data_IF_777848092015
#
_entry.id   IF_777848092015
#
_cell.length_a   1.000
_cell.length_b   1.000
_cell.length_c   1.000
_cell.angle_alpha   90.00
_cell.angle_beta   90.00
_cell.angle_gamma   90.00
#
_symmetry.space_group_name_H-M   'P 1'
#
loop_
_entity.id
_entity.type
_entity.pdbx_description
1 polymer ?
#
# COMPACT_ATOMS: atom_id res chain seq x y z
N UNK A 1 12.07 -24.04 -11.87
CA UNK A 1 11.69 -23.03 -11.25
C UNK A 1 11.14 -22.48 -11.77
N UNK A 2 9.98 -21.87 -12.33
CA UNK A 2 9.15 -21.15 -13.01
C UNK A 2 10.21 -19.36 -13.40
N UNK A 3 9.89 -19.03 -14.25
CA UNK A 3 10.38 -17.48 -14.00
C UNK A 3 9.09 -16.46 -15.12
N UNK A 4 8.48 -15.52 -14.42
CA UNK A 4 7.10 -15.10 -14.57
C UNK A 4 7.94 -13.56 -14.96
N UNK A 5 7.96 -12.94 -16.32
CA UNK A 5 8.41 -11.58 -16.47
C UNK A 5 7.58 -10.79 -16.21
N UNK A 6 7.93 -10.02 -15.89
CA UNK A 6 7.10 -8.51 -15.63
C UNK A 6 6.24 -8.02 -16.94
N UNK A 7 6.98 -8.52 -18.30
CA UNK A 7 5.55 -8.02 -19.43
C UNK A 7 4.22 -8.77 -19.17
N UNK A 8 4.70 -10.35 -18.54
CA UNK A 8 3.08 -10.99 -18.10
C UNK A 8 2.24 -10.83 -17.20
N UNK A 9 2.67 -9.62 -16.24
CA UNK A 9 1.84 -9.73 -14.96
C UNK A 9 0.74 -8.75 -15.25
N UNK A 10 0.44 -7.76 -16.44
CA UNK A 10 -0.76 -7.06 -16.69
C UNK A 10 -2.16 -8.06 -16.90
N UNK A 11 -1.19 -9.00 -17.97
CA UNK A 11 -1.90 -10.18 -18.14
C UNK A 11 -2.72 -10.96 -16.89
N UNK A 12 -1.81 -11.71 -16.19
CA UNK A 12 -2.17 -12.80 -15.25
C UNK A 12 -2.50 -12.07 -14.26
N UNK A 13 -2.60 -10.84 -13.63
CA UNK A 13 -2.80 -10.17 -12.85
C UNK A 13 -3.99 -9.27 -12.65
N UNK A 14 -5.15 -9.22 -12.31
CA UNK A 14 -6.09 -8.16 -12.50
C UNK A 14 -5.88 -7.13 -11.01
N UNK A 15 -6.48 -6.09 -10.88
CA UNK A 15 -6.76 -5.98 -9.40
C UNK A 15 -7.71 -5.91 -8.80
N UNK A 16 -8.47 -7.05 -8.90
CA UNK A 16 -9.25 -7.88 -8.19
C UNK A 16 -8.86 -8.83 -7.48
N UNK A 17 -8.02 -9.32 -8.24
CA UNK A 17 -7.08 -10.58 -7.74
C UNK A 17 -5.99 -9.99 -7.05
N UNK A 18 -5.45 -8.87 -7.10
CA UNK A 18 -5.02 -8.10 -5.74
C UNK A 18 -5.04 -7.87 -4.75
N UNK A 19 -6.32 -7.96 -4.62
CA UNK A 19 -7.61 -6.84 -3.90
C UNK A 19 -7.42 -8.60 -3.03
N UNK A 20 -8.17 -9.25 -3.41
CA UNK A 20 -8.84 -10.42 -2.45
C UNK A 20 -7.18 -11.01 -2.47
N UNK A 21 -6.00 -11.81 -2.85
CA UNK A 21 -5.00 -11.84 -2.45
C UNK A 21 -4.77 -11.03 -1.17
N UNK A 22 -4.70 -9.57 -1.20
CA UNK A 22 -4.41 -8.85 0.01
C UNK A 22 -5.39 -9.47 1.36
N UNK A 23 -6.22 -9.02 1.02
CA UNK A 23 -7.53 -9.58 1.96
C UNK A 23 -7.21 -11.13 2.57
N UNK A 24 -7.06 -12.18 1.62
CA UNK A 24 -6.93 -13.11 2.65
C UNK A 24 -5.24 -12.96 3.37
N UNK A 25 -4.61 -12.09 2.67
CA UNK A 25 -3.26 -12.19 3.71
C UNK A 25 -3.23 -11.94 4.97
N UNK A 26 -3.68 -10.78 4.88
CA UNK A 26 -4.30 -9.81 6.23
C UNK A 26 -5.42 -10.97 7.39
N UNK A 27 -5.81 -11.65 6.59
CA UNK A 27 -7.21 -12.18 7.87
C UNK A 27 -6.04 -13.66 7.73
N UNK A 28 -5.42 -14.13 7.07
CA UNK A 28 -3.95 -15.15 7.66
C UNK A 28 -3.46 -14.83 8.69
N UNK A 29 -2.59 -13.45 8.76
CA UNK A 29 -1.95 -12.61 9.56
C UNK A 29 -2.77 -12.30 10.83
N UNK A 30 -4.01 -12.08 10.94
CA UNK A 30 -4.98 -11.74 12.12
C UNK A 30 -4.99 -13.15 12.77
N UNK A 31 -4.43 -14.52 12.21
CA UNK A 31 -5.45 -15.50 12.57
C UNK A 31 -4.04 -16.19 12.95
N UNK A 32 -2.82 -15.46 12.71
CA UNK A 32 -1.56 -15.88 13.54
C UNK A 32 -0.83 -17.62 12.21
N UNK A 33 -1.48 -17.30 11.13
CA UNK A 33 -1.51 -18.34 9.89
C UNK A 33 -0.43 -17.49 9.21
N UNK A 34 0.10 -16.71 8.97
CA UNK A 34 0.95 -15.68 7.95
C UNK A 34 2.01 -14.57 9.57
N UNK A 35 3.04 -14.59 8.68
CA UNK A 35 3.77 -13.78 9.59
C UNK A 35 4.81 -12.71 8.68
N UNK A 36 5.49 -12.25 8.73
CA UNK A 36 6.36 -11.55 8.00
C UNK A 36 7.76 -11.26 8.58
N UNK A 37 8.79 -11.90 7.97
CA UNK A 37 10.20 -11.93 8.47
C UNK A 37 10.86 -10.23 8.59
N UNK A 38 11.81 -9.63 9.43
CA UNK A 38 11.68 -8.20 9.73
C UNK A 38 13.03 -7.51 8.37
N UNK A 39 12.20 -6.63 8.19
CA UNK A 39 12.36 -6.09 7.15
C UNK A 39 13.88 -4.99 6.97
N UNK A 40 14.41 -5.73 5.88
CA UNK A 40 16.39 -5.28 5.84
C UNK A 40 15.95 -4.05 5.02
N UNK A 41 16.20 -3.07 4.79
CA UNK A 41 16.36 -1.80 4.01
C UNK A 41 17.68 -1.21 4.22
N UNK A 42 18.88 -1.16 3.18
CA UNK A 42 19.87 -0.32 3.21
C UNK A 42 19.70 1.18 2.43
N UNK A 43 20.55 2.01 3.08
CA UNK A 43 20.90 3.22 2.15
C UNK A 43 22.31 3.23 1.31
N UNK A 44 22.09 3.09 -0.13
CA UNK A 44 23.32 2.55 -0.97
C UNK A 44 23.51 4.90 -1.18
N UNK A 45 23.15 5.66 -0.75
CA UNK A 45 23.87 6.93 -0.75
C UNK A 45 22.70 7.66 -1.92
N UNK A 46 22.97 9.11 -2.40
CA UNK A 46 22.71 9.61 -3.27
C UNK A 46 20.73 9.45 -3.43
N UNK A 47 19.90 9.28 -2.56
CA UNK A 47 18.43 8.50 -2.47
C UNK A 47 18.37 7.53 -2.73
N UNK A 48 19.05 6.73 -2.92
CA UNK A 48 18.92 5.35 -3.40
C UNK A 48 18.64 4.35 -1.96
N UNK A 49 17.61 3.60 -1.90
CA UNK A 49 17.60 2.66 -1.45
C UNK A 49 17.74 0.89 -1.88
N UNK A 50 17.67 -0.05 -1.16
CA UNK A 50 17.89 -1.64 -1.71
C UNK A 50 17.14 -2.42 -0.10
N UNK A 51 16.42 -3.11 -0.60
CA UNK A 51 16.24 -4.12 0.60
C UNK A 51 15.61 -5.08 0.27
N UNK A 52 14.65 -6.06 1.18
CA UNK A 52 13.91 -7.21 1.34
C UNK A 52 12.69 -7.46 1.97
N UNK A 53 11.95 -7.93 1.75
CA UNK A 53 10.90 -7.64 2.46
C UNK A 53 10.13 -9.42 2.31
N UNK A 54 10.04 -9.84 3.59
CA UNK A 54 9.78 -11.51 3.06
C UNK A 54 8.66 -12.06 4.07
N UNK A 55 8.15 -13.29 4.69
CA UNK A 55 7.66 -13.78 5.28
C UNK A 55 7.26 -15.12 5.04
N UNK A 56 6.30 -15.98 5.59
CA UNK A 56 5.65 -17.15 5.65
C UNK A 56 4.19 -17.28 5.86
N UNK A 57 3.48 -17.52 4.89
CA UNK A 57 2.14 -17.92 5.08
C UNK A 57 1.57 -19.15 4.94
N UNK A 58 1.71 -20.05 5.99
CA UNK A 58 1.51 -21.49 6.53
C UNK A 58 -0.22 -21.79 5.91
N UNK A 59 -0.90 -21.18 5.97
CA UNK A 59 -2.13 -21.15 5.17
C UNK A 59 -2.40 -21.86 4.06
N UNK A 60 -1.82 -20.36 3.13
CA UNK A 60 -1.47 -20.57 1.59
C UNK A 60 -0.50 -21.16 1.30
N UNK A 61 0.42 -21.64 1.90
CA UNK A 61 1.83 -22.21 1.40
C UNK A 61 2.67 -21.64 0.79
N UNK A 62 2.75 -20.62 1.18
CA UNK A 62 3.75 -19.56 0.55
C UNK A 62 4.74 -18.62 1.30
N UNK A 63 6.04 -19.25 1.12
CA UNK A 63 7.24 -18.64 1.71
C UNK A 63 7.71 -18.03 0.24
N UNK A 64 8.76 -16.69 0.77
CA UNK A 64 9.10 -16.06 -0.11
C UNK A 64 9.82 -14.41 0.23
N UNK A 65 10.57 -13.78 -0.43
CA UNK A 65 11.33 -12.83 -0.71
C UNK A 65 11.06 -11.59 -1.86
N UNK A 66 10.61 -10.53 -1.78
CA UNK A 66 10.38 -9.35 -2.74
C UNK A 66 12.25 -8.63 -2.56
N UNK A 67 12.60 -8.75 -3.33
CA UNK A 67 13.90 -8.04 -3.47
C UNK A 67 13.68 -7.23 -4.26
N UNK A 68 14.40 -5.36 -4.10
CA UNK A 68 13.87 -4.52 -4.56
C UNK A 68 14.24 -3.02 -3.85
N UNK A 69 14.20 -1.89 -4.40
CA UNK A 69 14.51 -0.76 -3.94
C UNK A 69 14.12 0.47 -5.28
N UNK A 70 14.50 1.91 -4.21
CA UNK A 70 13.94 2.91 -4.62
C UNK A 70 15.60 3.64 -5.62
N UNK A 71 15.18 4.16 -6.99
CA UNK A 71 16.75 4.68 -7.61
C UNK A 71 16.00 5.95 -8.14
N UNK A 72 16.23 7.05 -7.32
CA UNK A 72 15.95 8.15 -7.83
C UNK A 72 16.49 8.53 -9.69
N UNK A 73 16.53 9.20 -9.92
CA UNK A 73 16.78 9.09 -11.74
C UNK A 73 17.11 8.06 -12.82
N UNK A 74 16.57 6.76 -12.37
CA UNK A 74 15.87 5.83 -13.34
C UNK A 74 14.93 6.38 -14.28
N UNK A 75 13.98 7.19 -14.22
CA UNK A 75 12.80 7.75 -15.27
C UNK A 75 13.64 8.34 -16.12
N UNK A 76 15.09 8.71 -15.96
CA UNK A 76 15.76 9.66 -16.72
C UNK A 76 16.22 8.54 -18.04
N UNK A 77 16.55 7.01 -17.57
CA UNK A 77 17.21 6.32 -18.20
C UNK A 77 15.40 5.67 -18.77
N UNK A 78 14.49 5.97 -18.57
CA UNK A 78 13.18 5.37 -19.09
C UNK A 78 12.56 4.09 -18.48
N UNK A 79 12.96 3.67 -17.26
CA UNK A 79 12.63 3.17 -16.48
C UNK A 79 12.40 3.53 -14.92
N UNK A 80 11.28 2.82 -14.22
CA UNK A 80 10.92 3.50 -12.97
C UNK A 80 11.66 3.59 -12.23
N UNK A 81 11.31 4.55 -11.32
CA UNK A 81 12.47 4.68 -9.63
C UNK A 81 12.58 3.24 -9.10
N UNK A 82 10.89 2.83 -8.81
CA UNK A 82 11.17 1.87 -8.04
C UNK A 82 11.25 0.20 -9.14
N UNK A 83 12.12 -0.79 -8.65
CA UNK A 83 12.62 -1.81 -9.17
C UNK A 83 12.60 -3.08 -7.98
N UNK A 84 11.96 -4.47 -8.86
CA UNK A 84 11.34 -5.46 -7.46
C UNK A 84 11.74 -6.29 -8.43
N UNK A 85 12.01 -7.47 -7.29
CA UNK A 85 11.65 -9.05 -8.13
C UNK A 85 11.04 -9.45 -6.76
N UNK A 86 10.02 -10.63 -6.75
CA UNK A 86 9.78 -11.85 -5.86
C UNK A 86 10.01 -12.78 -6.19
N UNK A 87 11.10 -13.80 -5.46
CA UNK A 87 11.17 -15.21 -5.06
C UNK A 87 10.48 -16.16 -4.16
N UNK A 88 9.78 -16.97 -4.67
CA UNK A 88 8.74 -17.82 -4.19
C UNK A 88 9.43 -19.41 -4.03
N UNK A 89 9.50 -19.63 -2.88
CA UNK A 89 10.10 -20.91 -2.06
C UNK A 89 8.82 -22.14 -1.70
N UNK A 90 9.21 -23.02 -1.88
CA UNK A 90 8.39 -24.31 -1.26
C UNK A 90 8.62 -24.50 0.23
N UNK A 91 7.58 -24.00 1.15
CA UNK A 91 8.18 -23.86 2.64
C UNK A 91 8.25 -25.16 2.75
N UNK A 92 8.38 -26.30 2.73
CA UNK A 92 9.28 -27.51 3.48
C UNK A 92 10.09 -27.81 3.02
N UNK A 93 10.82 -27.90 1.45
CA UNK A 93 12.07 -28.12 1.15
C UNK A 93 13.10 -26.93 1.15
N UNK A 94 12.53 -25.51 1.24
CA UNK A 94 13.15 -24.48 0.77
C UNK A 94 13.87 -24.21 -0.51
N UNK A 95 13.19 -25.30 -1.56
CA UNK A 95 13.54 -24.86 -2.95
C UNK A 95 13.25 -23.77 -4.13
N UNK A 96 13.73 -23.15 -4.60
CA UNK A 96 13.11 -21.96 -5.17
C UNK A 96 12.35 -22.22 -6.47
N UNK A 97 10.92 -21.95 -5.94
CA UNK A 97 9.67 -22.50 -6.87
C UNK A 97 9.37 -21.70 -8.26
N UNK A 98 9.47 -19.93 -8.27
CA UNK A 98 9.30 -19.16 -9.23
C UNK A 98 10.17 -17.90 -8.75
N UNK A 99 10.51 -17.20 -9.95
CA UNK A 99 10.59 -15.79 -9.81
C UNK A 99 9.78 -14.88 -10.70
N UNK A 100 9.22 -14.13 -9.81
CA UNK A 100 8.19 -13.01 -10.52
C UNK A 100 8.85 -11.76 -10.53
N UNK A 101 8.46 -10.60 -11.95
CA UNK A 101 8.84 -9.40 -12.07
C UNK A 101 7.55 -8.44 -10.94
N UNK A 102 8.59 -7.97 -10.08
CA UNK A 102 7.54 -7.36 -8.90
C UNK A 102 7.51 -5.97 -9.02
N UNK A 103 7.03 -4.95 -10.28
CA UNK A 103 7.25 -3.57 -10.32
C UNK A 103 5.69 -3.57 -10.16
N UNK A 104 5.12 -4.26 -11.30
CA UNK A 104 3.26 -3.80 -11.57
C UNK A 104 2.62 -4.92 -10.00
N UNK A 105 3.21 -5.67 -9.45
CA UNK A 105 2.52 -6.45 -8.49
C UNK A 105 2.80 -5.39 -7.37
N UNK A 106 4.09 -4.60 -7.02
CA UNK A 106 3.75 -3.75 -5.94
C UNK A 106 3.14 -2.98 -6.04
N UNK A 107 2.90 -2.18 -7.29
CA UNK A 107 1.53 -1.39 -7.35
C UNK A 107 0.22 -1.88 -7.14
N UNK A 108 -0.03 -2.73 -7.50
CA UNK A 108 -1.38 -3.21 -7.39
C UNK A 108 -1.46 -4.11 -5.99
N UNK A 109 -0.76 -4.46 -5.73
CA UNK A 109 -0.55 -4.87 -4.25
C UNK A 109 -0.56 -3.61 -2.99
N UNK A 110 -0.21 -2.74 -3.51
CA UNK A 110 -0.09 -1.29 -2.27
C UNK A 110 -1.35 -0.79 -2.57
N UNK A 111 -2.52 -0.65 -3.79
CA UNK A 111 -3.41 0.24 -3.69
C UNK A 111 -4.79 -0.80 -3.98
N UNK A 112 -4.32 -2.16 -3.44
CA UNK A 112 -5.08 -3.14 -2.66
C UNK A 112 -5.79 -2.71 -1.49
N UNK A 113 -4.54 -2.74 -0.60
CA UNK A 113 -4.41 -2.42 0.85
C UNK A 113 -4.72 -1.28 1.09
N UNK A 114 -4.72 -0.26 0.36
CA UNK A 114 -5.43 1.32 0.47
C UNK A 114 -6.98 0.94 0.05
N UNK A 115 -7.23 0.60 -0.73
CA UNK A 115 -8.73 0.29 -1.22
C UNK A 115 -9.65 -0.58 -0.01
N UNK A 116 -8.26 -1.43 0.48
CA UNK A 116 -9.34 -2.97 1.74
C UNK A 116 -9.45 -1.56 3.14
N UNK A 117 -9.05 -0.99 3.13
CA UNK A 117 -8.69 0.27 4.31
C UNK A 117 -10.19 1.11 4.01
N UNK A 118 -10.51 2.13 2.80
CA UNK A 118 -11.17 2.67 2.50
C UNK A 118 -12.63 1.57 3.01
N UNK A 119 -12.37 0.49 1.93
CA UNK A 119 -13.71 -0.01 1.90
C UNK A 119 -14.37 -0.65 3.38
N UNK A 120 -13.47 -0.55 4.66
CA UNK A 120 -13.54 -1.25 5.72
C UNK A 120 -13.75 0.07 6.86
N UNK A 121 -13.13 1.22 6.55
CA UNK A 121 -12.84 1.92 7.35
C UNK A 121 -13.20 3.58 7.40
N UNK A 122 -13.82 3.76 5.66
CA UNK A 122 -14.56 5.32 5.37
C UNK A 122 -15.76 4.99 6.29
N UNK A 123 -16.46 5.99 5.98
CA UNK A 123 -17.70 6.14 6.52
C UNK A 123 -18.74 5.62 5.07
N UNK A 124 -19.60 4.69 5.18
CA UNK A 124 -20.62 4.46 3.95
C UNK A 124 -21.38 5.67 2.87
N UNK A 125 -21.09 6.68 3.30
CA UNK A 125 -21.83 7.84 2.97
C UNK A 125 -20.39 8.61 2.05
N UNK A 126 -19.30 8.26 2.15
CA UNK A 126 -18.30 8.64 1.63
C UNK A 126 -18.32 9.08 -0.03
N UNK A 127 -18.26 10.42 -0.45
CA UNK A 127 -18.46 11.08 -1.33
C UNK A 127 -17.39 11.41 -2.12
N UNK A 128 -16.58 12.17 -1.43
CA UNK A 128 -15.03 13.35 -2.24
C UNK A 128 -13.84 12.37 -1.28
N UNK A 129 -13.18 11.83 -2.53
CA UNK A 129 -12.07 11.60 -2.18
C UNK A 129 -10.77 12.81 -2.47
N UNK A 130 -9.79 12.62 -1.50
CA UNK A 130 -8.59 13.59 -1.48
C UNK A 130 -7.43 12.71 -2.24
N UNK A 131 -6.76 12.88 -3.11
CA UNK A 131 -5.32 12.62 -3.17
C UNK A 131 -4.23 13.73 -2.85
N UNK A 132 -3.36 13.34 -2.31
CA UNK A 132 -2.13 13.77 -1.75
C UNK A 132 -1.13 12.60 -2.15
N UNK A 133 -0.20 13.74 -3.33
CA UNK A 133 0.50 12.80 -4.07
C UNK A 133 0.35 12.49 -5.35
N UNK A 134 0.85 12.88 -6.28
CA UNK A 134 0.71 12.42 -7.67
C UNK A 134 1.77 11.65 -8.61
N UNK A 135 2.58 11.15 -7.89
CA UNK A 135 3.59 9.83 -8.07
C UNK A 135 3.17 8.72 -8.91
N UNK A 136 4.05 8.42 -9.44
CA UNK A 136 4.33 6.68 -10.29
C UNK A 136 2.62 5.38 -9.06
N UNK A 137 2.53 5.64 -8.14
CA UNK A 137 1.45 4.81 -7.62
C UNK A 137 0.32 5.47 -7.40
N UNK A 138 -0.29 6.82 -7.16
CA UNK A 138 -1.37 7.50 -7.51
C UNK A 138 -2.34 7.16 -8.36
N UNK A 139 -1.86 7.00 -9.72
CA UNK A 139 -3.12 6.63 -10.36
C UNK A 139 -3.79 4.93 -9.99
N UNK A 140 -2.84 4.25 -9.88
CA UNK A 140 -3.29 2.60 -9.53
C UNK A 140 -4.03 3.19 -7.76
N UNK A 141 -3.61 4.00 -6.76
CA UNK A 141 -4.69 4.42 -5.88
C UNK A 141 -5.62 4.93 -6.18
N UNK A 142 -6.32 5.24 -7.07
CA UNK A 142 -7.28 5.97 -7.71
C UNK A 142 -8.19 5.38 -8.36
N UNK A 143 -7.24 4.44 -8.98
CA UNK A 143 -8.56 3.20 -9.31
C UNK A 143 -9.19 2.12 -8.54
N UNK A 144 -8.17 1.36 -7.30
CA UNK A 144 -8.41 0.91 -7.00
C UNK A 144 -9.73 1.89 -5.66
N UNK A 145 -9.49 2.78 -5.22
CA UNK A 145 -10.49 3.60 -4.40
C UNK A 145 -11.82 3.50 -5.08
N UNK A 146 -11.67 3.52 -6.43
CA UNK A 146 -12.91 3.64 -7.67
C UNK A 146 -13.39 2.51 -7.43
N UNK A 147 -12.61 1.48 -7.22
CA UNK A 147 -13.72 -0.08 -6.69
C UNK A 147 -14.39 0.09 -5.89
N UNK A 148 -14.46 0.47 -4.63
CA UNK A 148 -14.42 -0.04 -3.44
C UNK A 148 -15.68 0.84 -2.85
N UNK A 149 -15.94 2.25 -3.61
CA UNK A 149 -16.46 3.21 -3.25
C UNK A 149 -16.78 4.09 -4.22
N UNK A 150 -18.23 4.74 -4.61
CA UNK A 150 -19.14 5.71 -5.21
C UNK A 150 -18.30 7.17 -5.13
N UNK A 151 -17.39 7.26 -5.82
CA UNK A 151 -17.50 9.00 -5.61
C UNK A 151 -18.02 9.90 -6.60
N UNK A 152 -18.21 11.42 -6.23
CA UNK A 152 -18.68 11.93 -6.69
C UNK A 152 -17.81 12.71 -7.53
N UNK A 153 -16.44 13.22 -6.42
CA UNK A 153 -15.16 14.02 -7.73
C UNK A 153 -13.71 13.30 -6.78
N UNK A 154 -13.18 13.98 -6.98
CA UNK A 154 -11.80 13.86 -6.61
C UNK A 154 -11.04 15.12 -6.31
N UNK A 155 -10.60 15.22 -5.74
CA UNK A 155 -9.64 16.83 -5.11
C UNK A 155 -8.12 16.15 -5.23
N UNK A 156 -7.07 16.98 -5.60
CA UNK A 156 -6.01 16.21 -5.57
C UNK A 156 -4.86 17.77 -5.18
N UNK A 157 -3.67 17.14 -4.33
CA UNK A 157 -2.62 18.05 -4.06
C UNK A 157 -1.69 17.46 -4.33
N UNK A 158 -0.31 18.18 -4.88
CA UNK A 158 0.94 17.53 -5.00
C UNK A 158 2.04 18.76 -4.73
N UNK A 159 2.97 18.54 -4.37
CA UNK A 159 4.24 19.42 -4.25
C UNK A 159 4.94 20.11 -5.25
N UNK A 160 4.71 19.41 -6.53
CA UNK A 160 4.93 20.05 -8.19
C UNK A 160 3.55 19.56 -8.66
N UNK A 161 2.90 20.70 -8.57
CA UNK A 161 1.47 20.64 -9.33
C UNK A 161 1.79 20.41 -11.03
N UNK A 162 2.70 20.60 -11.38
CA UNK A 162 3.08 19.79 -13.12
C UNK A 162 2.90 18.88 -13.09
N UNK A 163 2.92 17.12 -12.11
CA UNK A 163 2.43 16.17 -11.78
C UNK A 163 0.63 15.92 -11.76
N UNK A 164 -0.18 16.75 -11.43
CA UNK A 164 -1.54 16.34 -10.90
C UNK A 164 -2.14 16.48 -12.45
N UNK A 165 -1.76 16.30 -13.99
CA UNK A 165 -2.78 16.57 -14.81
C UNK A 165 -2.86 14.95 -15.26
N UNK A 166 -1.83 14.09 -14.46
CA UNK A 166 -1.75 12.16 -15.05
C UNK A 166 -2.76 12.01 -14.04
N UNK A 167 -2.91 12.52 -13.06
CA UNK A 167 -3.84 11.89 -12.09
C UNK A 167 -5.13 12.63 -12.72
N UNK A 168 -5.42 13.93 -12.98
CA UNK A 168 -6.24 14.00 -13.93
C UNK A 168 -6.88 12.75 -15.05
N UNK A 169 -6.27 12.75 -15.37
CA UNK A 169 -6.59 11.79 -16.73
C UNK A 169 -6.89 10.53 -16.20
N UNK A 170 -6.21 9.90 -15.72
CA UNK A 170 -6.69 8.75 -14.82
C UNK A 170 -8.28 8.98 -14.14
N UNK A 171 -8.30 10.03 -13.64
CA UNK A 171 -9.97 10.55 -13.05
C UNK A 171 -10.72 10.15 -13.95
N UNK A 172 -10.29 10.95 -15.37
CA UNK A 172 -11.33 10.98 -16.57
C UNK A 172 -11.95 9.75 -16.97
N UNK A 173 -10.63 9.01 -17.21
CA UNK A 173 -10.94 7.52 -17.52
C UNK A 173 -11.95 7.03 -16.79
N UNK A 174 -11.78 7.17 -15.43
CA UNK A 174 -13.00 6.70 -14.64
C UNK A 174 -14.43 7.32 -14.54
N UNK A 175 -14.79 8.03 -15.34
CA UNK A 175 -15.34 9.32 -15.20
C UNK A 175 -15.73 10.00 -14.14
N UNK A 176 -14.77 10.38 -13.45
CA UNK A 176 -14.75 10.82 -12.02
C UNK A 176 -14.17 12.44 -12.30
N UNK A 177 -14.78 13.85 -12.12
CA UNK A 177 -14.47 14.65 -12.08
C UNK A 177 -13.29 14.83 -11.10
N UNK A 178 -12.08 15.80 -11.67
CA UNK A 178 -11.32 16.04 -10.83
C UNK A 178 -11.12 17.53 -10.89
N UNK A 179 -10.53 17.88 -9.18
CA UNK A 179 -10.21 19.28 -9.23
C UNK A 179 -8.87 19.50 -8.55
N UNK A 180 -7.72 20.24 -9.14
CA UNK A 180 -7.00 20.19 -8.33
C UNK A 180 -6.89 21.78 -7.58
N UNK A 181 -6.63 21.09 -6.41
CA UNK A 181 -6.88 22.74 -4.82
C UNK A 181 -5.36 22.50 -3.92
N UNK A 182 -5.36 23.44 -3.43
CA UNK A 182 -4.96 23.91 -2.17
C UNK A 182 -4.80 23.31 -1.17
N UNK A 183 -3.93 22.94 -0.59
CA UNK A 183 -4.34 21.59 0.62
C UNK A 183 -5.25 21.65 1.76
N UNK A 184 -5.15 22.95 2.73
CA UNK A 184 -6.23 23.55 2.72
C UNK A 184 -8.06 22.48 2.53
N UNK A 185 -8.02 22.77 1.18
CA UNK A 185 -9.21 22.12 1.22
C UNK A 185 -9.25 20.53 0.75
N UNK A 186 -8.16 20.01 1.56
CA UNK A 186 -8.32 18.49 1.88
C UNK A 186 -9.20 18.47 2.94
N UNK A 187 -9.76 19.29 3.69
CA UNK A 187 -10.83 18.92 4.44
C UNK A 187 -12.55 18.35 4.25
N UNK A 188 -12.34 19.11 2.31
CA UNK A 188 -13.73 18.78 1.94
C UNK A 188 -13.55 17.50 1.72
N UNK A 189 -12.51 16.13 1.68
CA UNK A 189 -12.78 15.26 1.54
C UNK A 189 -12.97 14.26 3.02
N UNK A 190 -13.80 12.95 2.73
CA UNK A 190 -14.68 12.13 2.97
C UNK A 190 -13.26 11.05 3.40
N UNK A 191 -12.59 11.02 2.15
CA UNK A 191 -11.13 9.99 2.73
C UNK A 191 -10.58 10.65 1.73
N UNK A 192 -8.98 10.47 2.19
CA UNK A 192 -7.85 11.08 1.86
C UNK A 192 -6.63 9.65 1.68
N UNK A 193 -6.39 9.87 0.29
CA UNK A 193 -4.94 8.53 0.28
C UNK A 193 -3.98 9.51 0.26
N UNK A 194 -2.46 9.43 1.36
CA UNK A 194 -1.49 9.86 1.23
C UNK A 194 -0.62 9.36 0.28
N UNK A 195 -0.02 9.35 -0.63
CA UNK A 195 1.48 8.40 -1.39
C UNK A 195 2.50 9.38 -1.91
N UNK A 196 3.19 10.25 -0.96
CA UNK A 196 4.02 10.53 -0.86
C UNK A 196 5.46 10.31 -0.90
N UNK A 197 6.92 10.79 -1.44
CA UNK A 197 7.68 9.94 -1.06
C UNK A 197 8.65 11.17 0.36
N UNK A 198 7.49 12.31 0.77
CA UNK A 198 7.96 13.81 1.45
C UNK A 198 8.39 12.77 2.72
N UNK A 199 9.79 13.46 3.36
CA UNK A 199 10.22 13.22 4.61
C UNK A 199 9.88 13.99 5.77
N UNK A 200 9.07 15.05 5.61
CA UNK A 200 8.20 15.73 6.76
C UNK A 200 6.41 15.88 6.20
N UNK A 201 5.85 16.20 7.14
CA UNK A 201 4.75 16.21 6.64
C UNK A 201 3.96 17.00 6.36
N UNK A 202 3.24 16.77 5.53
CA UNK A 202 2.58 17.42 4.68
C UNK A 202 0.88 18.17 4.95
N UNK A 203 0.58 17.23 5.44
CA UNK A 203 -1.13 16.89 5.62
C UNK A 203 -0.99 16.96 7.20
N UNK A 204 -1.98 17.87 7.55
CA UNK A 204 -1.81 19.10 8.84
C UNK A 204 -3.28 18.78 9.79
N UNK A 205 -3.29 18.67 10.38
CA UNK A 205 -4.73 18.01 11.42
C UNK A 205 -6.00 19.66 11.14
N UNK A 206 -5.19 20.69 11.31
CA UNK A 206 -6.55 21.56 10.18
C UNK A 206 -7.00 21.13 9.07
N UNK A 207 -6.25 20.28 7.92
CA UNK A 207 -6.63 20.06 6.85
C UNK A 207 -7.77 18.92 6.46
N UNK A 208 -8.18 18.73 7.79
CA UNK A 208 -8.89 16.96 8.00
C UNK A 208 -9.82 16.97 8.98
N UNK A 209 -11.06 16.99 8.45
CA UNK A 209 -12.49 16.92 9.42
C UNK A 209 -12.63 15.83 9.92
N UNK A 210 -13.86 16.12 11.32
CA UNK A 210 -14.33 15.13 11.55
C UNK A 210 -14.58 14.08 10.69
N UNK A 211 -14.67 12.84 10.97
CA UNK A 211 -15.12 11.46 9.82
C UNK A 211 -14.47 11.38 8.44
N UNK A 212 -13.53 11.89 8.68
CA UNK A 212 -12.32 11.65 7.57
C UNK A 212 -11.71 10.01 7.60
N UNK A 213 -11.42 9.46 6.87
CA UNK A 213 -10.47 8.00 6.51
C UNK A 213 -9.20 8.91 5.73
N UNK A 214 -8.04 8.07 7.08
CA UNK A 214 -6.77 8.53 5.88
C UNK A 214 -6.46 7.60 5.17
N UNK A 215 -6.01 6.85 4.40
CA UNK A 215 -4.94 5.68 3.76
C UNK A 215 -3.33 6.68 3.17
N UNK A 216 -2.63 6.10 4.52
CA UNK A 216 -1.06 6.59 4.11
C UNK A 216 -0.04 5.75 3.80
N UNK A 217 -0.08 6.16 2.89
CA UNK A 217 0.46 4.80 1.86
C UNK A 217 2.34 5.09 1.53
N UNK A 218 2.18 6.57 1.58
CA UNK A 218 3.62 6.85 1.30
C UNK A 218 5.26 6.66 2.49
N UNK A 219 4.53 5.91 3.72
CA UNK A 219 6.07 6.06 4.60
C UNK A 219 5.76 4.73 5.24
N UNK A 220 7.07 4.27 4.70
CA UNK A 220 7.48 2.73 4.73
C UNK A 220 9.14 2.50 5.59
N UNK A 221 10.17 3.99 5.74
CA UNK A 221 10.93 3.93 5.91
C UNK A 221 11.74 4.72 6.93
N UNK A 222 12.18 4.62 7.87
CA UNK A 222 12.35 5.63 9.58
C UNK A 222 13.33 7.01 9.19
N UNK A 223 11.94 8.23 9.52
CA UNK A 223 12.07 9.70 9.40
C UNK A 223 11.07 10.21 8.35
N UNK A 224 10.80 9.48 7.60
CA UNK A 224 9.38 9.55 6.31
C UNK A 224 8.55 10.07 7.25
N UNK A 225 7.70 10.48 6.89
CA UNK A 225 6.24 11.36 7.57
C UNK A 225 5.32 12.11 6.39
N UNK A 226 4.01 11.73 6.18
CA UNK A 226 3.22 12.28 5.20
C UNK A 226 2.33 13.56 6.28
N UNK A 227 2.04 12.79 7.17
CA UNK A 227 0.71 13.15 8.28
C UNK A 227 1.37 13.91 9.53
N UNK A 228 0.56 14.92 10.15
CA UNK A 228 1.28 15.45 11.40
C UNK A 228 1.31 14.64 12.89
N UNK A 229 1.83 14.17 13.24
CA UNK A 229 2.14 13.82 14.57
C UNK A 229 0.62 13.94 15.25
N UNK A 230 0.74 15.23 15.78
CA UNK A 230 -0.71 15.41 16.15
C UNK A 230 -2.28 14.69 15.50
N UNK A 231 -2.29 14.95 14.60
CA UNK A 231 -3.42 13.97 13.86
C UNK A 231 -3.37 12.63 14.02
N UNK A 232 -2.09 12.08 13.58
CA UNK A 232 -1.92 10.39 13.97
C UNK A 232 -2.48 10.62 15.60
N UNK A 233 -1.96 10.90 16.49
CA UNK A 233 -2.12 10.68 17.96
C UNK A 233 -3.79 11.26 17.84
N UNK A 234 -4.58 11.85 17.23
CA UNK A 234 -5.87 12.11 17.34
C UNK A 234 -6.89 10.93 16.34
N UNK A 235 -6.31 10.43 15.44
CA UNK A 235 -6.91 9.50 14.64
C UNK A 235 -7.17 8.48 15.62
N UNK A 236 -8.48 7.26 15.22
CA UNK A 236 -8.18 5.60 15.65
C UNK A 236 -7.19 5.26 14.62
N UNK A 237 -5.63 4.41 14.86
CA UNK A 237 -4.68 3.68 14.01
C UNK A 237 -5.33 2.59 13.95
N UNK A 238 -4.99 1.80 12.21
CA UNK A 238 -4.96 1.00 11.48
C UNK A 238 -4.04 0.94 10.68
N UNK A 239 -2.98 -0.69 10.76
CA UNK A 239 -2.02 -0.73 9.73
C UNK A 239 -2.32 -2.49 9.01
N UNK A 240 -1.08 -2.22 8.69
CA UNK A 240 -0.88 -3.66 7.77
C UNK A 240 0.03 -4.62 8.99
N UNK A 241 1.25 -3.80 10.02
CA UNK A 241 1.51 -4.60 10.70
C UNK A 241 2.29 -3.47 11.86
N UNK A 242 1.63 -4.00 12.53
CA UNK A 242 2.03 -2.96 14.19
C UNK A 242 3.38 -2.99 14.36
N UNK A 243 4.46 -3.78 14.42
CA UNK A 243 5.70 -3.86 14.10
C UNK A 243 6.46 -2.91 13.12
N UNK A 244 6.28 -2.93 11.66
CA UNK A 244 6.19 -1.39 11.08
C UNK A 244 5.60 -0.35 11.10
N UNK A 245 4.67 -0.45 11.70
CA UNK A 245 3.99 1.44 11.82
C UNK A 245 4.44 2.07 12.71
N UNK A 246 5.24 0.89 14.09
CA UNK A 246 5.95 1.86 15.18
C UNK A 246 7.66 2.30 14.84
N UNK A 247 7.77 1.45 14.12
CA UNK A 247 9.18 1.64 13.41
C UNK A 247 9.71 2.50 12.22
N UNK A 248 9.02 2.50 11.07
CA UNK A 248 9.03 2.62 9.91
C UNK A 248 8.06 3.34 9.08
N UNK A 249 6.78 3.19 9.68
CA UNK A 249 5.76 3.55 9.44
C UNK A 249 5.21 5.01 9.55
N UNK A 250 3.66 5.62 9.36
CA UNK A 250 3.06 6.78 9.49
C UNK A 250 3.29 6.62 11.65
N UNK A 251 2.86 6.43 11.83
CA UNK A 251 2.67 6.11 13.34
C UNK A 251 4.31 6.51 14.02
N UNK A 252 5.30 6.19 13.68
CA UNK A 252 6.47 6.35 14.28
C UNK A 252 6.90 7.56 15.21
N UNK A 253 6.41 8.35 14.48
CA UNK A 253 7.23 9.72 15.19
C UNK A 253 5.96 10.25 16.39
N UNK A 254 4.72 9.45 16.37
CA UNK A 254 3.64 9.72 17.45
C UNK A 254 4.30 8.43 18.87
N UNK A 255 4.43 7.69 18.26
CA UNK A 255 5.11 6.47 19.28
C UNK A 255 6.64 6.90 20.04
N UNK A 256 7.31 8.01 19.03
CA UNK A 256 8.65 8.19 19.66
C UNK A 256 8.40 9.49 20.53
N UNK A 257 7.20 9.97 20.35
CA UNK A 257 7.10 11.04 20.94
C UNK A 257 5.79 11.09 22.44
N UNK A 258 5.49 9.13 22.52
CA UNK A 258 5.02 8.61 23.48
C UNK A 258 2.91 8.94 23.19
N UNK A 259 2.99 9.49 22.45
CA UNK A 259 1.33 10.01 22.33
C UNK A 259 0.32 8.83 22.04
N UNK A 260 0.94 7.84 21.30
CA UNK A 260 0.88 6.56 20.63
C UNK A 260 1.40 5.58 21.26
N UNK A 261 0.83 4.01 21.89
CA UNK A 261 1.31 3.15 21.80
C UNK A 261 1.21 2.07 20.85
N UNK A 262 2.08 1.01 21.06
CA UNK A 262 1.61 0.06 20.03
C UNK A 262 0.18 -0.81 20.09
N UNK A 263 0.31 -0.86 21.07
CA UNK A 263 -1.54 -1.78 21.71
C UNK A 263 -2.47 -0.74 21.20
N UNK A 264 -2.38 0.60 20.89
CA UNK A 264 -3.41 1.27 20.24
C UNK A 264 -3.71 1.19 18.98
N UNK A 265 -2.68 0.55 18.41
CA UNK A 265 -3.05 0.17 16.68
C UNK A 265 -3.51 -1.10 16.31
N UNK A 266 -4.54 -0.97 15.64
CA UNK A 266 -5.62 -2.07 15.20
C UNK A 266 -5.06 -3.10 13.61
N UNK A 267 -4.33 -3.49 13.89
CA UNK A 267 -4.51 -4.58 12.61
C UNK A 267 -5.45 -4.66 11.18
N UNK A 268 -5.71 -4.37 10.27
CA UNK A 268 -6.29 -4.13 9.61
C UNK A 268 -7.18 -5.46 8.88
N UNK A 269 -6.17 -6.75 9.62
CA UNK A 269 -6.72 -8.12 9.35
C UNK A 269 -7.49 -8.59 10.19
N UNK A 270 -7.03 -7.66 11.89
CA UNK A 270 -8.70 -8.38 12.60
C UNK A 270 -9.80 -7.52 12.48
N UNK A 271 -9.72 -6.68 11.87
CA UNK A 271 -10.95 -5.86 11.04
C UNK A 271 -11.96 -6.73 10.11
N UNK A 272 -11.12 -7.24 9.45
CA UNK A 272 -11.36 -8.60 8.36
C UNK A 272 -11.92 -9.45 8.91
N UNK A 273 -11.74 -10.16 10.08
CA UNK A 273 -11.52 -11.31 10.44
C UNK A 273 -13.12 -10.91 11.18
N UNK A 274 -13.22 -9.56 11.53
CA UNK A 274 -14.44 -9.12 12.64
C UNK A 274 -13.84 -9.63 14.00
N UNK A 275 -12.80 -9.58 14.20
CA UNK A 275 -12.19 -10.12 15.96
C UNK A 275 -11.92 -8.78 16.47
N UNK A 276 -11.83 -7.26 15.74
CA UNK A 276 -11.72 -5.95 15.87
C UNK A 276 -12.74 -5.43 15.55
N UNK A 277 -13.25 -4.16 15.76
CA UNK A 277 -13.97 -3.26 14.92
C UNK A 277 -13.64 -2.24 14.84
N UNK A 278 -13.96 -1.85 13.34
CA UNK A 278 -13.30 -1.02 12.62
C UNK A 278 -14.10 0.36 12.91
N UNK A 279 -14.49 1.41 12.24
CA UNK A 279 -14.75 2.31 12.72
C UNK A 279 -15.88 2.18 13.54
N UNK A 280 -16.01 3.45 14.54
CA UNK A 280 -16.78 2.98 15.73
C UNK A 280 -17.71 4.23 15.88
N UNK A 281 -17.70 5.50 14.70
CA UNK A 281 -19.20 6.55 14.80
C UNK A 281 -18.75 7.22 13.14
N UNK A 282 -19.25 8.21 13.03
CA UNK A 282 -19.38 8.97 12.09
C UNK A 282 -18.48 9.87 12.10
N UNK A 283 -18.12 11.01 13.56
CA UNK A 283 -17.28 11.82 13.94
C UNK A 283 -15.70 11.34 13.89
N UNK A 284 -15.35 9.74 13.92
CA UNK A 284 -14.45 9.62 14.04
C UNK A 284 -13.12 9.81 13.29
N UNK A 285 -11.81 10.38 13.18
CA UNK A 285 -11.08 10.48 12.31
C UNK A 285 -10.47 8.79 12.32
N UNK A 286 -10.24 7.99 11.25
CA UNK A 286 -9.72 6.46 10.91
C UNK A 286 -8.43 6.89 10.24
N UNK A 287 -7.21 5.62 10.71
CA UNK A 287 -5.74 6.38 9.96
C UNK A 287 -5.53 4.92 9.63
N UNK A 288 -5.28 4.48 8.16
CA UNK A 288 -4.76 3.42 7.82
C UNK A 288 -2.96 3.87 7.78
N UNK A 289 -2.27 3.04 8.30
CA UNK A 289 -1.07 3.28 7.69
C UNK A 289 -0.35 2.07 7.28
N UNK A 290 -0.28 2.02 5.90
CA UNK A 290 0.37 0.91 5.42
C UNK A 290 1.77 0.85 4.69
N UNK A 291 2.18 0.29 5.43
CA UNK A 291 3.80 0.12 5.07
C UNK A 291 4.60 -0.84 4.47
N UNK A 292 3.36 -1.44 3.82
CA UNK A 292 3.67 -2.85 2.38
C UNK A 292 4.14 -3.91 3.27
N UNK A 293 3.34 -4.85 3.47
CA UNK A 293 4.27 -6.55 4.12
C UNK A 293 4.41 -7.25 2.73
N UNK A 294 6.17 -8.07 2.85
CA UNK A 294 6.37 -8.65 2.43
C UNK A 294 5.26 -9.91 2.18
N UNK A 295 4.51 -10.51 2.65
CA UNK A 295 3.02 -11.36 2.02
C UNK A 295 2.56 -11.04 1.83
N UNK A 296 2.21 -9.43 0.77
CA UNK A 296 1.15 -8.67 -0.05
C UNK A 296 1.50 -9.47 -1.64
N UNK A 297 3.37 -8.96 -1.50
CA UNK A 297 3.76 -9.28 -2.43
C UNK A 297 3.96 -10.52 -3.10
N UNK A 298 4.19 -11.84 -2.26
CA UNK A 298 4.36 -12.76 -1.98
C UNK A 298 2.63 -13.45 -2.60
N UNK A 299 1.83 -13.09 -2.25
CA UNK A 299 0.58 -13.53 -1.84
C UNK A 299 -0.30 -13.24 -3.69
N UNK A 300 0.24 -11.98 -4.17
CA UNK A 300 -0.05 -11.39 -5.50
C UNK A 300 1.08 -12.53 -6.51
N UNK A 301 2.17 -12.89 -6.28
CA UNK A 301 2.78 -13.35 -6.96
C UNK A 301 2.69 -14.39 -7.09
N UNK A 302 2.08 -15.37 -6.04
CA UNK A 302 1.10 -16.70 -6.16
C UNK A 302 0.66 -16.90 -7.37
N UNK A 303 -0.56 -16.03 -7.19
CA UNK A 303 -1.66 -15.75 -8.26
C UNK A 303 -0.65 -15.42 -9.66
N UNK A 304 0.26 -14.87 -10.08
CA UNK A 304 0.69 -14.72 -11.34
C UNK A 304 1.30 -16.20 -11.65
N UNK A 305 2.36 -16.79 -10.53
CA UNK A 305 2.57 -17.96 -11.22
C UNK A 305 1.61 -19.49 -10.99
N UNK A 306 0.20 -19.13 -10.52
CA UNK A 306 -0.38 -20.36 -10.86
C UNK A 306 -1.27 -19.78 -11.73
N UNK A 307 -1.68 -18.60 -12.10
CA UNK A 307 -2.38 -18.98 -13.97
C UNK A 307 -1.45 -18.61 -14.63
N UNK A 308 0.14 -18.73 -14.63
CA UNK A 308 1.33 -18.76 -15.58
C UNK A 308 1.49 -20.25 -16.08
N UNK A 309 0.91 -21.02 -14.61
CA UNK A 309 1.23 -22.28 -15.19
C UNK A 309 0.26 -22.92 -15.66
N UNK A 310 -1.13 -22.49 -15.06
CA UNK A 310 -2.83 -22.43 -16.24
C UNK A 310 -2.81 -22.61 -17.85
N UNK A 311 -1.70 -21.70 -18.28
CA UNK A 311 -1.45 -21.04 -19.25
C UNK A 311 -0.13 -21.32 -20.11
N UNK A 312 0.20 -22.16 -19.46
CA UNK A 312 1.75 -22.56 -20.12
C UNK A 312 2.54 -21.47 -20.43
N UNK A 313 2.43 -20.28 -19.24
CA UNK A 313 3.44 -19.09 -19.60
C UNK A 313 4.44 -19.42 -18.84
N UNK A 314 5.39 -18.18 -19.13
CA UNK A 314 6.71 -18.12 -18.53
C UNK A 314 8.09 -18.68 -19.23
N UNK A 315 9.02 -19.25 -18.37
CA UNK A 315 10.15 -19.60 -18.98
C UNK A 315 10.60 -20.86 -17.52
N UNK A 316 10.77 -22.05 -17.96
CA UNK A 316 10.89 -23.22 -16.92
C UNK A 316 12.47 -22.79 -17.00
N UNK A 317 12.81 -22.94 -15.43
CA UNK A 317 14.76 -23.03 -15.32
C UNK A 317 14.82 -24.68 -14.05
N UNK A 318 15.94 -25.30 -14.94
CA UNK A 318 16.43 -26.25 -13.79
C UNK A 318 17.76 -25.66 -12.82
N UNK A 319 17.32 -25.79 -12.08
CA UNK A 319 18.23 -25.55 -10.91
C UNK A 319 19.22 -26.77 -10.26
#
# INVERSE_FOLDING_TARGET
MLIVPEALIADLVSAQDAFDAVAATFAAMARDQAYNFPVVREALGEGRQYGFKSGLDRAGGMLGVKAGGYFPGNMARGITNHQSTVYLFDPDSGRPTAMVGGNLLTALRTAAASALSIDRLARREARVLGMVGAGHQAGFQLRAAARVRQWDRVIGWNLHPEMLPKLAEVAAELGLPFEAVPLERMAEADAIITITSSPVASLMAGHVRAGTHLACMGTDTKGKQEVETALVAKARLFTDEVAQSVTIGEAQHAVAAGLVAAGDITPLGAVLTGAEAGRRSGEEITLFDGTGVGLQDLAVAAVAVARARERGLGIEVAL
#
